data_IF_678371093853
#
_entry.id   IF_678371093853
#
_cell.length_a   1.000
_cell.length_b   1.000
_cell.length_c   1.000
_cell.angle_alpha   90.00
_cell.angle_beta   90.00
_cell.angle_gamma   90.00
#
_symmetry.space_group_name_H-M   'P 1'
#
loop_
_entity.id
_entity.type
_entity.pdbx_description
1 polymer ?
#
# COMPACT_ATOMS: atom_id res chain seq x y z
N UNK A 1 18.59 18.65 -17.13
CA UNK A 1 19.47 18.49 -16.63
C UNK A 1 19.13 17.37 -15.63
N UNK A 2 19.47 16.44 -14.55
CA UNK A 2 19.69 15.42 -13.65
C UNK A 2 18.17 16.09 -12.51
N UNK A 3 18.45 17.31 -12.48
CA UNK A 3 17.15 17.92 -11.21
C UNK A 3 15.76 18.08 -12.27
N UNK A 4 16.10 18.73 -13.19
CA UNK A 4 14.59 19.01 -14.16
C UNK A 4 13.79 17.63 -14.35
N UNK A 5 14.70 16.17 -14.50
CA UNK A 5 14.25 14.96 -14.18
C UNK A 5 13.83 14.42 -13.03
N UNK A 6 14.22 14.61 -12.32
CA UNK A 6 13.96 14.42 -10.88
C UNK A 6 12.08 15.55 -10.32
N UNK A 7 12.50 16.76 -10.89
CA UNK A 7 11.34 17.55 -10.62
C UNK A 7 10.27 17.80 -11.43
N UNK A 8 10.47 16.74 -12.86
CA UNK A 8 9.60 15.97 -13.41
C UNK A 8 8.97 14.47 -13.08
N UNK A 9 9.37 13.87 -12.30
CA UNK A 9 9.06 12.51 -11.75
C UNK A 9 8.31 13.26 -10.43
N UNK A 10 8.72 14.30 -9.51
CA UNK A 10 8.08 14.57 -8.53
C UNK A 10 6.71 15.37 -8.82
N UNK A 11 6.54 15.97 -10.08
CA UNK A 11 5.40 16.15 -10.17
C UNK A 11 4.43 14.98 -10.64
N UNK A 12 4.79 14.06 -11.35
CA UNK A 12 3.77 12.86 -11.06
C UNK A 12 3.45 12.44 -9.81
N UNK A 13 4.37 12.76 -8.80
CA UNK A 13 4.29 11.99 -7.60
C UNK A 13 3.15 13.16 -7.26
N UNK A 14 3.36 14.39 -6.81
CA UNK A 14 1.61 15.06 -6.78
C UNK A 14 0.16 14.93 -7.67
N UNK A 15 0.77 14.26 -8.87
CA UNK A 15 -0.65 13.95 -8.90
C UNK A 15 -0.85 12.67 -8.79
N UNK A 16 -0.36 11.25 -8.19
CA UNK A 16 -0.58 10.45 -7.90
C UNK A 16 -1.10 10.63 -6.41
N UNK A 17 -1.02 11.55 -5.42
CA UNK A 17 -1.22 12.11 -4.13
C UNK A 17 -2.83 13.00 -4.38
N UNK A 18 -2.94 13.31 -5.42
CA UNK A 18 -4.44 13.78 -6.26
C UNK A 18 -5.11 12.86 -6.25
N UNK A 19 -4.87 11.65 -6.89
CA UNK A 19 -5.78 10.66 -7.66
C UNK A 19 -5.77 9.54 -6.44
N UNK A 20 -5.10 9.43 -5.50
CA UNK A 20 -5.37 8.84 -4.18
C UNK A 20 -6.22 9.73 -3.23
N UNK A 21 -6.23 10.72 -3.19
CA UNK A 21 -7.03 11.55 -2.18
C UNK A 21 -8.47 11.73 -2.94
N UNK A 22 -8.25 11.69 -3.92
CA UNK A 22 -10.12 11.40 -4.87
C UNK A 22 -10.00 10.20 -4.62
N UNK A 23 -9.85 9.16 -4.65
CA UNK A 23 -10.73 7.51 -4.89
C UNK A 23 -10.81 7.81 -2.90
N UNK A 24 -10.06 7.74 -2.15
CA UNK A 24 -10.78 8.04 -0.90
C UNK A 24 -11.67 8.99 -0.29
N UNK A 25 -12.03 10.22 -0.84
CA UNK A 25 -12.81 10.81 -0.94
C UNK A 25 -14.37 10.35 -1.95
N UNK A 26 -14.43 10.01 -2.91
CA UNK A 26 -15.28 9.02 -3.03
C UNK A 26 -15.45 8.11 -2.53
N UNK A 27 -14.60 7.38 -1.92
CA UNK A 27 -14.87 6.05 -0.79
C UNK A 27 -15.56 6.61 0.31
N UNK A 28 -15.45 8.05 0.72
CA UNK A 28 -16.07 8.56 1.93
C UNK A 28 -17.42 8.90 1.51
N UNK A 29 -17.85 9.41 0.74
CA UNK A 29 -19.16 9.54 -0.22
C UNK A 29 -20.12 8.27 -0.03
N UNK A 30 -19.77 7.37 0.26
CA UNK A 30 -20.46 5.85 0.49
C UNK A 30 -20.73 5.46 1.67
N UNK A 31 -20.17 5.95 2.60
CA UNK A 31 -20.05 5.18 3.81
C UNK A 31 -21.41 5.01 4.40
N UNK A 32 -22.14 5.64 3.79
CA UNK A 32 -23.27 5.00 4.52
C UNK A 32 -23.83 4.03 3.70
N UNK A 33 -23.86 3.37 2.79
CA UNK A 33 -24.15 2.10 2.19
C UNK A 33 -22.57 0.94 2.45
N UNK A 34 -21.80 1.63 2.66
CA UNK A 34 -20.57 0.23 2.21
C UNK A 34 -19.74 0.46 3.48
N UNK A 35 -18.91 -0.36 3.95
CA UNK A 35 -18.07 -0.24 4.53
C UNK A 35 -16.81 -0.53 3.56
N UNK A 36 -15.81 1.21 3.74
CA UNK A 36 -15.12 1.23 2.59
C UNK A 36 -13.85 0.89 3.07
N UNK A 37 -12.80 0.83 2.23
CA UNK A 37 -11.07 0.62 2.38
C UNK A 37 -10.38 1.10 0.72
N UNK A 38 -8.82 1.49 0.77
CA UNK A 38 -8.97 1.29 -0.02
C UNK A 38 -7.03 1.03 0.11
N UNK A 39 -6.71 0.32 -0.90
CA UNK A 39 -4.91 -0.23 -1.15
C UNK A 39 -4.41 0.89 -2.27
N UNK A 40 -3.39 1.40 -2.11
CA UNK A 40 -2.28 1.49 -3.17
C UNK A 40 -1.07 0.95 -2.81
N UNK A 41 -0.62 0.53 -4.28
CA UNK A 41 0.64 -0.11 -4.29
C UNK A 41 1.58 0.02 -5.46
N UNK A 42 2.34 0.25 -5.44
CA UNK A 42 3.23 0.88 -7.17
C UNK A 42 4.02 -1.02 -6.87
N UNK A 43 3.59 -1.09 -8.72
CA UNK A 43 4.47 -2.31 -8.93
C UNK A 43 5.45 -2.27 -8.89
N UNK A 44 6.54 -1.39 -9.18
CA UNK A 44 7.91 -1.27 -8.75
C UNK A 44 8.90 0.43 -8.91
N UNK A 45 9.62 0.52 -8.39
CA UNK A 45 10.20 2.12 -8.69
C UNK A 45 10.66 2.61 -9.86
N UNK A 46 11.10 3.39 -10.06
CA UNK A 46 11.93 4.12 -11.37
C UNK A 46 13.98 4.62 -10.68
N UNK A 47 14.61 4.47 -11.57
CA UNK A 47 15.51 5.13 -11.77
C UNK A 47 15.82 5.97 -12.54
N UNK A 48 16.44 7.68 -12.19
CA UNK A 48 16.31 8.73 -12.69
C UNK A 48 17.93 9.22 -12.65
N UNK A 49 18.73 8.24 -13.06
CA UNK A 49 20.34 8.81 -13.66
C UNK A 49 20.98 8.24 -12.44
N UNK A 50 20.86 7.79 -11.52
CA UNK A 50 21.40 7.13 -10.49
C UNK A 50 22.65 6.26 -11.51
N UNK A 51 23.92 6.53 -11.25
CA UNK A 51 25.12 5.52 -11.64
C UNK A 51 24.62 5.42 -13.40
N UNK A 52 24.49 6.25 -13.88
CA UNK A 52 24.22 6.60 -14.85
C UNK A 52 23.03 5.15 -15.72
N UNK A 53 21.76 4.66 -14.70
CA UNK A 53 20.65 4.05 -14.63
C UNK A 53 19.58 4.85 -14.75
N UNK A 54 18.64 4.67 -15.79
CA UNK A 54 17.61 4.89 -16.16
C UNK A 54 16.47 4.04 -16.27
N UNK A 55 15.02 5.13 -16.00
CA UNK A 55 14.31 3.88 -16.13
C UNK A 55 13.75 2.78 -14.74
N UNK A 56 13.27 1.17 -15.45
CA UNK A 56 13.30 0.11 -14.78
C UNK A 56 13.07 -0.95 -15.52
N UNK A 57 12.99 -2.00 -14.77
CA UNK A 57 13.25 -3.52 -15.53
C UNK A 57 14.78 -3.94 -15.85
N UNK A 58 15.32 -3.58 -15.07
CA UNK A 58 16.49 -4.59 -14.24
C UNK A 58 16.16 -5.81 -14.31
N UNK A 59 17.06 -6.65 -14.14
CA UNK A 59 16.85 -8.02 -13.87
C UNK A 59 16.84 -7.75 -12.29
N UNK A 60 16.03 -8.35 -11.00
CA UNK A 60 15.98 -8.38 -9.97
C UNK A 60 17.38 -8.18 -9.12
N UNK A 61 18.11 -9.23 -9.28
CA UNK A 61 19.24 -9.35 -8.64
C UNK A 61 19.87 -8.30 -8.65
N UNK A 62 20.17 -7.51 -9.63
CA UNK A 62 21.09 -6.29 -10.29
C UNK A 62 20.61 -5.14 -10.00
N UNK A 63 18.93 -5.24 -9.99
CA UNK A 63 17.90 -3.47 -10.17
C UNK A 63 18.48 -3.04 -8.17
N UNK A 64 18.89 -1.44 -8.57
CA UNK A 64 18.57 -0.69 -7.76
C UNK A 64 17.78 -0.37 -7.02
N UNK A 65 17.79 -0.07 -5.17
CA UNK A 65 16.58 -0.16 -4.58
C UNK A 65 15.43 0.85 -4.86
N UNK A 66 16.21 2.05 -5.89
CA UNK A 66 14.85 2.75 -6.41
C UNK A 66 13.84 2.23 -7.84
N UNK A 67 14.39 0.53 -8.06
CA UNK A 67 13.49 0.25 -8.80
C UNK A 67 12.50 -0.87 -7.75
N UNK A 68 12.87 -1.13 -6.97
CA UNK A 68 12.42 -2.05 -5.91
C UNK A 68 11.96 -1.74 -4.98
N UNK A 69 12.16 -0.06 -4.06
CA UNK A 69 11.10 -0.03 -3.09
C UNK A 69 10.07 0.84 -3.59
N UNK A 70 9.33 0.49 -2.96
CA UNK A 70 7.24 1.16 -3.66
C UNK A 70 6.91 1.55 -3.21
N UNK A 71 6.01 2.59 -2.87
CA UNK A 71 5.14 3.32 -1.88
C UNK A 71 3.87 2.22 -1.82
N UNK A 72 2.98 1.97 -0.38
CA UNK A 72 1.94 1.09 0.10
C UNK A 72 1.35 2.25 0.53
N UNK A 73 -0.28 2.20 0.54
CA UNK A 73 -0.61 2.86 1.17
C UNK A 73 -2.10 2.16 1.42
N UNK A 74 -2.73 1.88 3.10
CA UNK A 74 -3.77 1.49 3.44
C UNK A 74 -4.66 2.40 4.15
N UNK A 75 -5.52 2.84 3.51
CA UNK A 75 -6.92 3.52 4.12
C UNK A 75 -8.43 2.53 4.49
N UNK A 76 -8.30 2.64 5.99
CA UNK A 76 -9.31 2.29 6.25
C UNK A 76 -10.38 3.20 6.58
N UNK A 77 -11.85 2.90 6.53
CA UNK A 77 -13.05 3.55 6.94
C UNK A 77 -13.05 3.49 7.99
N UNK A 78 -13.83 4.31 9.07
CA UNK A 78 -13.81 4.35 10.79
C UNK A 78 -15.11 3.64 11.30
N UNK A 79 -16.15 3.23 9.90
CA UNK A 79 -16.53 1.55 9.99
C UNK A 79 -15.78 0.76 10.00
N UNK A 80 -15.06 0.53 8.72
CA UNK A 80 -14.12 -1.03 8.60
C UNK A 80 -13.31 -1.22 9.67
N UNK A 81 -12.57 -0.29 10.45
CA UNK A 81 -11.85 -0.21 12.13
C UNK A 81 -12.80 -0.58 12.91
N UNK A 82 -14.04 0.06 12.86
CA UNK A 82 -14.65 -0.78 14.09
C UNK A 82 -15.57 -2.26 14.27
N UNK A 83 -16.30 -1.88 12.61
CA UNK A 83 -16.51 -3.11 12.17
C UNK A 83 -15.40 -5.11 12.19
N UNK A 84 -14.50 -4.42 12.01
CA UNK A 84 -13.50 -5.49 11.48
C UNK A 84 -12.36 -5.67 12.83
N UNK A 85 -12.51 -4.51 14.06
CA UNK A 85 -11.73 -4.50 14.99
C UNK A 85 -10.77 -4.58 14.85
N UNK A 86 -10.11 -3.67 13.86
CA UNK A 86 -8.55 -3.27 13.42
C UNK A 86 -7.94 -2.04 14.28
N UNK A 87 -7.02 -2.51 14.95
CA UNK A 87 -6.02 -1.64 15.94
C UNK A 87 -5.25 -0.45 15.27
N UNK A 88 -5.89 0.89 14.74
CA UNK A 88 -5.40 1.90 13.85
C UNK A 88 -3.99 2.38 14.96
N UNK A 89 -3.55 1.71 15.64
CA UNK A 89 -2.45 2.63 16.22
C UNK A 89 -1.23 1.45 16.08
N UNK A 90 -1.75 0.24 16.84
CA UNK A 90 -1.30 -1.34 16.24
C UNK A 90 -0.59 -1.00 14.35
N UNK A 91 -1.55 -0.82 13.58
CA UNK A 91 -1.17 -0.80 12.11
C UNK A 91 -0.26 0.43 12.22
N UNK A 92 -0.30 1.57 12.26
CA UNK A 92 0.64 2.62 12.59
C UNK A 92 1.78 2.23 12.97
N UNK A 93 2.17 1.68 13.96
CA UNK A 93 3.10 1.30 14.49
C UNK A 93 4.06 -0.07 13.39
N UNK A 94 2.87 -0.96 13.09
CA UNK A 94 3.67 -1.97 12.41
C UNK A 94 3.84 -1.50 11.42
N UNK A 95 3.93 -0.48 10.20
CA UNK A 95 4.03 0.35 9.51
C UNK A 95 5.22 0.95 9.16
N UNK A 96 5.82 1.88 10.21
CA UNK A 96 6.68 2.46 11.03
C UNK A 96 7.57 1.41 11.08
N UNK A 97 7.79 -0.16 11.87
CA UNK A 97 8.93 -0.80 12.17
C UNK A 97 8.81 -2.28 11.77
N UNK A 98 7.68 -2.75 10.98
CA UNK A 98 8.16 -3.76 9.64
C UNK A 98 8.45 -3.44 8.37
N UNK A 99 8.93 -4.71 7.92
CA UNK A 99 9.16 -5.21 6.40
C UNK A 99 8.55 -5.75 5.97
N UNK A 100 7.63 -5.08 4.74
CA UNK A 100 6.47 -5.48 4.22
C UNK A 100 7.25 -5.36 2.42
N UNK A 101 6.58 -6.61 1.87
CA UNK A 101 6.64 -6.72 0.31
C UNK A 101 5.32 -6.94 -0.50
N UNK A 102 5.47 -7.16 -1.91
CA UNK A 102 4.40 -7.44 -2.77
C UNK A 102 3.71 -8.88 -2.48
N UNK A 103 4.60 -10.05 -1.66
CA UNK A 103 3.71 -11.23 -1.27
C UNK A 103 2.77 -11.26 0.14
N UNK A 104 2.53 -9.94 0.50
CA UNK A 104 1.70 -9.38 1.89
C UNK A 104 0.45 -9.07 0.68
N UNK A 105 0.10 -8.90 -0.43
CA UNK A 105 -0.98 -8.23 -0.68
C UNK A 105 -2.46 -9.45 -0.95
N UNK A 106 -1.96 -10.16 -1.09
CA UNK A 106 -2.68 -11.32 -1.57
C UNK A 106 -3.29 -12.03 -0.35
N UNK A 107 -3.00 -12.32 0.79
CA UNK A 107 -3.77 -12.38 1.94
C UNK A 107 -4.17 -11.39 2.53
N UNK A 108 -3.73 -10.16 2.50
CA UNK A 108 -4.56 -9.03 2.59
C UNK A 108 -5.47 -8.57 2.27
N UNK A 109 -5.61 -8.73 1.01
CA UNK A 109 -6.92 -8.42 0.24
C UNK A 109 -7.98 -9.55 0.90
N UNK A 110 -7.77 -11.11 0.72
CA UNK A 110 -8.39 -11.74 1.27
C UNK A 110 -8.86 -11.32 2.81
N UNK A 111 -7.80 -11.05 3.37
CA UNK A 111 -8.77 -10.43 5.28
C UNK A 111 -9.17 -9.48 4.50
N UNK A 112 -8.63 -8.61 3.99
CA UNK A 112 -10.03 -6.97 3.80
C UNK A 112 -11.22 -7.07 3.52
N UNK A 113 -11.68 -8.43 2.47
CA UNK A 113 -13.22 -8.64 1.86
C UNK A 113 -13.58 -10.08 2.87
N UNK A 114 -13.24 -10.66 3.56
CA UNK A 114 -13.47 -11.73 4.24
C UNK A 114 -13.64 -12.77 3.56
N UNK A 115 -12.59 -12.85 2.62
CA UNK A 115 -12.82 -14.59 2.14
C UNK A 115 -12.16 -15.64 2.33
N UNK A 116 -12.77 -16.38 2.84
CA UNK A 116 -12.61 -17.55 3.25
C UNK A 116 -12.32 -18.90 2.53
N UNK A 117 -10.82 -19.43 2.16
CA UNK A 117 -10.02 -20.11 1.23
C UNK A 117 -9.23 -20.58 1.98
N UNK A 118 -8.45 -22.07 1.83
CA UNK A 118 -7.31 -22.92 2.14
C UNK A 118 -5.88 -21.95 1.61
N UNK A 119 -6.24 -20.83 0.68
CA UNK A 119 -4.57 -20.34 -0.09
C UNK A 119 -4.64 -18.73 1.13
N UNK A 120 -5.65 -18.45 1.74
CA UNK A 120 -5.19 -17.68 2.83
C UNK A 120 -4.33 -17.75 3.89
N UNK A 121 -3.03 -17.36 3.94
CA UNK A 121 -1.80 -17.55 4.64
C UNK A 121 -1.78 -16.22 5.68
N UNK A 122 -2.21 -16.66 6.69
CA UNK A 122 -2.10 -15.43 8.55
C UNK A 122 -0.84 -14.70 8.60
N UNK A 123 0.11 -15.04 8.32
CA UNK A 123 1.43 -14.56 8.30
C UNK A 123 2.05 -13.18 7.32
N UNK A 124 1.10 -13.84 6.12
CA UNK A 124 1.20 -12.40 4.94
C UNK A 124 0.15 -11.12 4.81
N UNK A 125 -0.88 -11.69 6.39
CA UNK A 125 -2.08 -10.57 6.02
C UNK A 125 -1.09 -9.57 6.97
N UNK A 126 -0.67 -8.25 6.63
CA UNK A 126 -0.82 -7.08 7.19
C UNK A 126 -1.41 -6.71 8.33
N UNK A 127 -3.08 -7.13 8.09
CA UNK A 127 -4.41 -6.65 9.16
C UNK A 127 -4.07 -7.76 10.23
N UNK A 128 -3.68 -8.89 9.75
CA UNK A 128 -4.19 -9.64 11.03
C UNK A 128 -3.84 -9.92 12.46
N UNK A 129 -2.32 -8.84 12.91
CA UNK A 129 -1.61 -9.43 13.92
C UNK A 129 -2.30 -7.48 14.66
N UNK A 130 -3.15 -7.03 13.65
CA UNK A 130 -3.84 -5.92 14.35
C UNK A 130 -5.51 -5.76 14.58
N UNK A 131 -5.67 -6.89 14.09
CA UNK A 131 -7.51 -7.65 14.67
C UNK A 131 -7.15 -8.05 16.02
N UNK A 132 -8.43 -7.38 16.78
CA UNK A 132 -8.06 -7.91 18.03
C UNK A 132 -9.36 -9.47 18.01
N UNK A 133 -8.88 -10.51 18.38
CA UNK A 133 -9.69 -11.49 18.83
C UNK A 133 -10.78 -11.46 19.05
N UNK A 134 -12.02 -11.11 18.67
CA UNK A 134 -13.20 -11.51 19.39
C UNK A 134 -13.32 -12.55 20.30
N UNK A 135 -13.35 -12.70 21.64
CA UNK A 135 -13.51 -13.14 22.66
C UNK A 135 -14.66 -14.29 22.66
#
# INVERSE_FOLDING_TARGET
>A
TKEQLVNTYDNTLVYVDYIVDKAINLLKEHQDKFTTSLVYLSDHGESLGENGIYLHGLPYAIAPDSQKQVPMLLWLSEDYQKRYQVDQNCLQKQAQTQHYSQDNLFSTLLGLTGVETKYYQAADDILQTCRRVSE
#
